data_IF_303026367816
#
_entry.id   IF_303026367816
#
_cell.length_a   1.000
_cell.length_b   1.000
_cell.length_c   1.000
_cell.angle_alpha   90.00
_cell.angle_beta   90.00
_cell.angle_gamma   90.00
#
_symmetry.space_group_name_H-M   'P 1'
#
loop_
_entity.id
_entity.type
_entity.pdbx_description
1 polymer ?
#
# COMPACT_ATOMS: atom_id res chain seq x y z
N UNK A 1 29.33 36.74 5.53
CA UNK A 1 27.99 36.47 4.49
C UNK A 1 28.98 35.10 4.44
N UNK A 2 27.32 34.13 5.57
CA UNK A 2 27.61 32.77 5.65
C UNK A 2 27.01 32.32 4.38
N UNK A 3 27.41 31.54 3.96
CA UNK A 3 26.58 30.71 2.30
C UNK A 3 26.48 29.55 3.28
N UNK A 4 24.99 29.73 3.42
CA UNK A 4 24.48 28.25 4.21
C UNK A 4 24.47 27.08 2.58
N UNK A 5 25.48 26.20 2.55
CA UNK A 5 25.39 25.41 1.65
C UNK A 5 24.27 24.61 1.50
N UNK A 6 23.05 24.56 1.45
CA UNK A 6 21.90 23.65 1.45
C UNK A 6 22.06 23.00 -0.26
N UNK A 7 22.50 21.74 -0.20
CA UNK A 7 22.61 20.67 -1.72
C UNK A 7 21.44 20.87 -1.52
N UNK A 8 20.94 21.70 -3.18
CA UNK A 8 19.47 21.30 -3.87
C UNK A 8 19.32 19.50 -4.20
N UNK A 9 18.32 19.34 -4.30
CA UNK A 9 17.44 17.92 -4.62
C UNK A 9 18.35 17.32 -5.80
N UNK A 10 18.57 18.63 -6.98
CA UNK A 10 18.97 18.24 -8.21
C UNK A 10 20.78 18.10 -8.05
N UNK A 11 21.32 18.82 -7.02
CA UNK A 11 22.92 17.89 -6.99
C UNK A 11 23.27 16.80 -6.41
N UNK A 12 22.43 16.22 -5.02
CA UNK A 12 22.17 14.96 -5.01
C UNK A 12 22.37 13.74 -5.63
N UNK A 13 21.03 14.20 -7.02
CA UNK A 13 20.72 12.77 -7.87
C UNK A 13 21.44 12.90 -9.01
N UNK A 14 22.23 13.93 -9.33
CA UNK A 14 23.63 14.13 -10.30
C UNK A 14 24.68 13.58 -10.15
N UNK A 15 24.97 13.11 -9.00
CA UNK A 15 26.07 12.49 -8.37
C UNK A 15 26.23 11.12 -8.53
N UNK A 16 24.93 10.59 -8.67
CA UNK A 16 24.35 9.09 -8.45
C UNK A 16 24.14 8.34 -10.17
N UNK A 17 24.25 9.07 -11.21
CA UNK A 17 24.34 9.09 -12.33
C UNK A 17 25.68 9.20 -13.10
N UNK A 18 26.75 9.54 -12.48
CA UNK A 18 28.29 9.27 -13.15
C UNK A 18 28.78 8.03 -11.81
N UNK A 19 28.10 7.26 -11.67
CA UNK A 19 29.06 6.24 -10.57
C UNK A 19 29.05 4.61 -11.47
N UNK A 20 28.74 4.51 -12.55
CA UNK A 20 28.64 3.60 -13.14
C UNK A 20 30.21 3.57 -14.79
N UNK A 21 31.04 3.29 -14.30
CA UNK A 21 31.88 2.63 -14.98
C UNK A 21 33.34 3.41 -14.52
N UNK A 22 34.41 2.89 -14.04
CA UNK A 22 35.69 2.93 -14.03
C UNK A 22 36.40 1.91 -13.11
N UNK A 23 36.73 1.00 -13.38
CA UNK A 23 37.52 -0.35 -12.25
C UNK A 23 39.12 0.13 -12.57
N UNK A 24 39.33 0.07 -11.71
CA UNK A 24 41.07 -0.28 -10.94
C UNK A 24 41.99 0.38 -11.40
N UNK A 25 42.69 0.31 -10.19
CA UNK A 25 44.12 0.42 -9.94
C UNK A 25 44.95 1.61 -9.46
N UNK A 26 45.09 0.64 -8.05
CA UNK A 26 46.51 1.70 -7.73
C UNK A 26 47.37 2.51 -6.66
N UNK A 27 46.88 2.00 -5.36
CA UNK A 27 48.39 2.77 -4.23
C UNK A 27 48.73 4.00 -4.34
N UNK A 28 48.81 3.90 -3.00
CA UNK A 28 49.98 4.81 -2.08
C UNK A 28 49.88 5.70 -1.16
N UNK A 29 50.27 6.36 -0.46
CA UNK A 29 51.48 6.79 0.05
C UNK A 29 50.60 8.89 0.63
N UNK A 30 50.79 8.21 2.10
CA UNK A 30 51.78 8.99 2.92
C UNK A 30 51.53 10.18 3.47
N UNK A 31 51.28 10.69 4.71
CA UNK A 31 52.05 11.90 5.45
C UNK A 31 50.85 12.90 5.99
N UNK A 32 50.63 13.67 7.26
CA UNK A 32 51.19 13.95 8.27
C UNK A 32 51.46 15.19 8.31
N UNK A 33 50.55 15.63 9.56
CA UNK A 33 51.53 17.12 9.57
C UNK A 33 49.82 17.70 10.74
N UNK A 34 50.31 17.40 11.85
CA UNK A 34 49.80 18.60 13.23
C UNK A 34 49.58 19.52 13.08
N UNK A 35 48.46 20.29 13.58
CA UNK A 35 49.31 21.81 14.75
C UNK A 35 48.15 22.32 15.24
N UNK A 36 48.29 22.54 16.58
CA UNK A 36 47.10 22.95 17.59
C UNK A 36 46.85 24.29 17.26
N UNK A 37 46.40 24.95 17.85
CA UNK A 37 46.20 26.34 19.59
C UNK A 37 45.09 27.44 18.63
N UNK A 38 44.20 27.29 19.44
CA UNK A 38 43.77 28.19 20.92
C UNK A 38 42.94 29.44 21.33
N UNK A 39 41.94 29.35 22.09
CA UNK A 39 41.34 30.24 22.80
C UNK A 39 41.55 31.40 22.46
N UNK A 40 40.64 32.28 22.63
CA UNK A 40 40.14 33.57 23.75
C UNK A 40 38.86 34.20 23.51
N UNK A 41 38.73 33.94 25.02
CA UNK A 41 36.89 34.83 25.46
C UNK A 41 37.25 35.82 25.72
N UNK A 42 36.27 36.83 26.03
CA UNK A 42 35.57 38.03 26.63
C UNK A 42 34.43 38.40 25.91
N UNK A 43 33.24 38.63 26.32
CA UNK A 43 32.88 38.99 27.43
C UNK A 43 31.58 40.45 27.38
N UNK A 44 30.95 40.42 28.04
CA UNK A 44 29.97 41.46 28.36
C UNK A 44 28.54 41.93 27.60
N UNK A 45 27.82 42.02 28.34
CA UNK A 45 26.72 43.04 28.87
C UNK A 45 25.14 43.26 27.91
N UNK A 46 24.20 42.75 28.55
CA UNK A 46 23.14 42.99 28.01
C UNK A 46 21.99 44.27 27.33
N UNK A 47 21.24 44.22 27.81
CA UNK A 47 20.10 44.97 27.01
C UNK A 47 18.53 44.77 26.70
N UNK A 48 18.34 44.10 27.71
CA UNK A 48 16.50 44.18 27.73
C UNK A 48 16.06 44.60 26.88
N UNK A 49 15.25 44.65 25.60
CA UNK A 49 14.25 45.85 25.39
C UNK A 49 12.87 44.48 24.83
N UNK A 50 12.29 44.68 25.74
CA UNK A 50 10.68 43.87 25.75
C UNK A 50 10.13 44.42 24.19
N UNK A 51 9.99 43.54 23.40
CA UNK A 51 8.85 43.86 22.43
C UNK A 51 7.94 42.97 22.74
N UNK A 52 6.33 43.46 23.07
CA UNK A 52 5.77 42.75 23.00
C UNK A 52 4.55 42.76 21.56
N UNK A 53 5.27 41.94 20.76
CA UNK A 53 5.48 41.99 19.40
C UNK A 53 3.51 41.14 19.77
N UNK A 54 2.01 41.86 19.74
CA UNK A 54 1.30 40.66 19.65
C UNK A 54 0.90 39.94 18.57
N UNK A 55 1.24 38.58 18.18
CA UNK A 55 1.04 38.00 17.36
C UNK A 55 -0.57 38.04 17.38
N UNK A 56 -1.01 38.24 16.38
CA UNK A 56 -2.43 38.82 15.39
C UNK A 56 -2.24 37.00 15.21
N UNK A 57 -2.90 35.75 15.34
CA UNK A 57 -3.09 34.51 14.76
C UNK A 57 -3.60 35.12 13.48
N UNK A 58 -2.90 35.04 12.08
CA UNK A 58 -3.53 35.05 10.89
C UNK A 58 -4.18 33.82 10.63
N UNK A 59 -5.23 32.92 11.09
CA UNK A 59 -5.97 32.26 10.44
C UNK A 59 -6.16 32.18 9.06
N UNK A 60 -4.69 31.94 7.96
CA UNK A 60 -4.41 32.09 6.87
C UNK A 60 -4.65 30.22 6.74
N UNK A 61 -5.48 29.77 5.91
CA UNK A 61 -4.96 28.76 5.38
C UNK A 61 -4.27 28.27 4.79
N UNK A 62 -3.33 27.02 4.09
CA UNK A 62 -3.12 26.94 3.38
C UNK A 62 -3.40 27.38 2.21
N UNK A 63 -1.81 28.01 1.16
CA UNK A 63 -2.34 28.46 0.16
C UNK A 63 -1.20 28.29 -1.47
N UNK A 64 -1.67 28.22 -2.36
CA UNK A 64 -0.75 27.55 -3.57
C UNK A 64 -0.45 26.47 -3.94
N UNK A 65 0.75 26.12 -4.49
CA UNK A 65 0.66 24.42 -5.23
C UNK A 65 1.04 23.93 -4.04
N UNK A 66 0.62 22.18 -4.12
CA UNK A 66 1.40 21.05 -4.04
C UNK A 66 1.61 20.20 -5.47
N UNK A 67 2.82 20.13 -5.71
CA UNK A 67 2.95 18.71 -6.89
C UNK A 67 3.21 17.72 -6.25
N UNK A 68 2.60 16.49 -7.25
CA UNK A 68 2.15 15.34 -6.38
C UNK A 68 2.82 14.42 -7.60
N UNK A 69 3.86 13.84 -7.65
CA UNK A 69 4.12 12.62 -8.60
C UNK A 69 3.43 11.04 -8.72
N UNK A 70 2.74 11.32 -9.25
CA UNK A 70 1.79 10.02 -9.11
C UNK A 70 2.19 8.66 -9.92
N UNK A 71 2.55 7.86 -9.57
CA UNK A 71 2.96 6.41 -10.63
C UNK A 71 2.79 5.34 -10.01
N UNK A 72 1.69 5.13 -11.14
CA UNK A 72 0.71 3.55 -10.69
C UNK A 72 1.14 2.71 -12.74
N UNK A 73 0.86 1.47 -12.59
CA UNK A 73 1.18 0.99 -13.67
C UNK A 73 -0.85 0.57 -14.28
N UNK A 74 -1.22 1.96 -15.18
CA UNK A 74 -1.89 1.88 -16.04
C UNK A 74 -2.15 1.46 -17.78
N UNK A 75 -0.88 0.59 -17.92
CA UNK A 75 -0.91 -0.47 -19.06
C UNK A 75 -0.65 -1.69 -18.46
N UNK A 76 -0.90 -2.33 -19.89
CA UNK A 76 -0.05 -3.30 -19.63
C UNK A 76 -0.92 -4.98 -18.80
N UNK A 77 -0.88 -5.93 -18.60
CA UNK A 77 -1.27 -7.05 -17.99
C UNK A 77 -1.86 -6.67 -16.33
N UNK A 78 -1.31 -6.46 -15.80
CA UNK A 78 -1.52 -5.96 -14.25
C UNK A 78 -1.69 -4.10 -14.20
N UNK A 79 -2.69 -3.74 -14.89
CA UNK A 79 -3.38 -2.40 -15.41
C UNK A 79 -4.20 -2.14 -14.33
N UNK A 80 -4.84 -3.00 -14.07
CA UNK A 80 -5.91 -3.03 -13.04
C UNK A 80 -5.42 -2.63 -12.22
N UNK A 81 -4.60 -3.00 -11.08
CA UNK A 81 -4.13 -2.64 -9.83
C UNK A 81 -3.81 -1.42 -9.89
N UNK A 82 -3.31 -0.93 -11.04
CA UNK A 82 -2.64 0.49 -10.78
C UNK A 82 -4.00 1.74 -11.27
N UNK A 83 -4.78 1.35 -11.90
CA UNK A 83 -6.15 1.93 -12.20
C UNK A 83 -7.44 2.08 -11.14
N UNK A 84 -7.45 0.86 -10.34
CA UNK A 84 -8.31 0.77 -9.44
C UNK A 84 -7.22 1.97 -7.84
N UNK A 85 -5.88 1.87 -8.07
CA UNK A 85 -5.23 2.31 -7.13
C UNK A 85 -5.51 4.14 -7.44
N UNK A 86 -4.69 4.64 -8.93
CA UNK A 86 -5.77 5.86 -9.22
C UNK A 86 -6.76 5.84 -9.02
N UNK A 87 -7.83 5.67 -9.64
CA UNK A 87 -9.12 5.99 -9.59
C UNK A 87 -9.68 5.95 -7.78
N UNK A 88 -9.19 5.50 -6.96
CA UNK A 88 -9.19 5.75 -5.50
C UNK A 88 -8.50 6.94 -5.05
N UNK A 89 -7.31 7.17 -5.29
CA UNK A 89 -6.46 8.47 -5.15
C UNK A 89 -7.42 9.51 -5.36
N UNK A 90 -7.84 9.74 -6.82
CA UNK A 90 -8.62 10.61 -7.56
C UNK A 90 -9.89 10.55 -6.94
N UNK A 91 -10.81 10.16 -6.59
CA UNK A 91 -11.74 10.02 -5.66
C UNK A 91 -11.74 10.30 -4.34
N UNK A 92 -11.06 10.04 -3.46
CA UNK A 92 -10.22 10.99 -2.19
C UNK A 92 -10.08 12.23 -2.51
N UNK A 93 -9.17 12.57 -3.72
CA UNK A 93 -9.11 14.29 -3.76
C UNK A 93 -10.47 15.39 -4.49
N UNK A 94 -11.07 14.49 -5.11
CA UNK A 94 -12.13 14.76 -5.50
C UNK A 94 -13.49 14.60 -4.23
N UNK A 95 -13.51 13.81 -2.87
CA UNK A 95 -14.01 14.18 -2.03
C UNK A 95 -13.71 15.01 -1.28
N UNK A 96 -12.63 15.59 -1.13
CA UNK A 96 -11.99 16.80 -0.19
C UNK A 96 -11.97 17.73 -1.00
N UNK A 97 -11.96 18.23 -2.14
CA UNK A 97 -12.58 19.43 -3.49
C UNK A 97 -14.34 19.59 -3.38
N UNK A 98 -14.65 18.50 -2.58
CA UNK A 98 -16.76 18.40 -3.14
C UNK A 98 -16.69 18.61 -4.65
N UNK A 99 -16.25 17.81 -5.18
CA UNK A 99 -16.30 17.42 -6.58
C UNK A 99 -16.52 16.40 -7.58
N UNK A 100 -16.56 15.99 -8.55
CA UNK A 100 -16.18 14.85 -9.23
C UNK A 100 -15.37 14.03 -9.71
N UNK A 101 -14.64 12.96 -9.70
CA UNK A 101 -13.69 12.36 -9.77
C UNK A 101 -13.59 13.08 -11.42
N UNK A 102 -11.95 12.64 -11.57
CA UNK A 102 -11.36 13.07 -12.79
C UNK A 102 -11.11 11.73 -13.35
N UNK A 103 -12.20 11.48 -14.70
CA UNK A 103 -12.37 10.65 -15.49
C UNK A 103 -11.23 10.81 -16.55
N UNK A 104 -11.14 9.12 -17.24
CA UNK A 104 -10.49 9.02 -18.37
C UNK A 104 -8.99 8.97 -18.43
N UNK A 105 -8.65 9.06 -16.90
CA UNK A 105 -6.69 9.62 -16.71
C UNK A 105 -6.00 8.11 -17.59
N UNK A 106 -5.26 9.33 -18.16
CA UNK A 106 -4.14 8.57 -18.53
C UNK A 106 -2.81 9.37 -17.88
N UNK A 107 -1.69 8.56 -18.86
CA UNK A 107 -0.59 9.45 -18.07
C UNK A 107 -0.31 10.91 -18.67
N UNK A 108 -0.24 11.98 -17.96
CA UNK A 108 -0.19 13.49 -18.12
C UNK A 108 -0.25 13.95 -16.94
N UNK A 109 -1.22 15.27 -16.67
CA UNK A 109 -0.77 16.52 -15.70
C UNK A 109 -2.69 16.65 -15.89
N UNK A 110 -2.72 16.78 -14.56
CA UNK A 110 -4.08 17.07 -13.51
C UNK A 110 -3.98 18.32 -12.92
N UNK A 111 -4.78 18.85 -12.55
CA UNK A 111 -4.84 19.70 -11.36
C UNK A 111 -6.37 19.77 -10.47
N UNK A 112 -6.09 19.16 -9.46
CA UNK A 112 -7.49 19.41 -8.60
C UNK A 112 -7.32 20.51 -7.32
N UNK A 113 -8.22 21.36 -7.44
CA UNK A 113 -8.43 22.54 -6.51
C UNK A 113 -8.95 22.13 -4.89
N UNK A 114 -8.69 21.94 -3.57
CA UNK A 114 -9.26 22.11 -2.41
C UNK A 114 -8.92 23.59 -1.60
N UNK A 115 -9.99 24.08 -1.61
CA UNK A 115 -9.86 25.44 -0.87
C UNK A 115 -9.02 26.37 -1.83
N UNK A 116 -8.21 26.74 -1.18
CA UNK A 116 -6.94 28.05 -1.98
C UNK A 116 -5.53 27.19 -2.56
N UNK A 117 -5.88 25.82 -2.41
CA UNK A 117 -4.60 25.17 -2.83
C UNK A 117 -4.60 24.24 -3.81
N UNK A 118 -3.55 24.55 -5.20
CA UNK A 118 -3.89 23.36 -6.22
C UNK A 118 -2.93 22.58 -5.99
N UNK A 119 -3.64 20.84 -6.22
CA UNK A 119 -2.54 19.83 -6.43
C UNK A 119 -2.43 19.48 -7.71
N UNK A 120 -1.49 19.27 -8.09
CA UNK A 120 -1.17 19.46 -9.43
C UNK A 120 -0.11 17.74 -9.71
N UNK A 121 -1.15 16.50 -10.07
CA UNK A 121 -0.80 15.55 -10.18
C UNK A 121 -0.48 14.94 -11.86
N UNK A 122 0.69 15.10 -11.66
CA UNK A 122 1.92 14.62 -12.49
C UNK A 122 1.73 12.82 -12.44
N UNK A 123 1.02 12.40 -13.49
CA UNK A 123 0.77 11.51 -13.34
C UNK A 123 1.42 10.25 -14.51
N UNK A 124 2.22 9.41 -14.03
CA UNK A 124 2.79 8.25 -15.22
C UNK A 124 3.04 6.70 -15.07
N UNK A 125 2.81 6.40 -16.09
CA UNK A 125 2.85 5.00 -15.78
C UNK A 125 3.97 4.08 -15.77
N UNK A 126 3.93 3.21 -14.58
CA UNK A 126 5.09 2.46 -13.94
C UNK A 126 4.83 1.24 -14.77
N UNK A 127 3.91 1.00 -15.52
CA UNK A 127 3.84 -0.49 -16.12
C UNK A 127 4.50 -1.78 -15.29
N UNK A 128 3.95 -1.84 -13.67
CA UNK A 128 4.33 -2.81 -12.88
C UNK A 128 5.74 -2.59 -12.54
N UNK A 129 6.75 -2.28 -13.79
CA UNK A 129 8.19 -2.20 -13.91
C UNK A 129 8.99 -1.47 -13.03
N UNK A 130 9.69 -2.18 -11.76
CA UNK A 130 10.85 -1.21 -10.67
C UNK A 130 12.03 -0.48 -11.75
N UNK A 131 12.08 -0.81 -12.70
CA UNK A 131 13.09 -0.17 -13.45
C UNK A 131 12.90 1.28 -14.29
N UNK A 132 11.51 1.30 -14.75
CA UNK A 132 10.48 2.29 -14.96
C UNK A 132 10.01 3.16 -14.00
N UNK A 133 9.31 2.39 -12.78
CA UNK A 133 9.30 3.21 -12.01
C UNK A 133 10.54 4.56 -11.21
N UNK A 134 11.93 3.46 -10.82
CA UNK A 134 12.82 4.11 -10.70
C UNK A 134 13.24 5.61 -11.74
N UNK A 135 13.05 5.28 -12.94
CA UNK A 135 13.36 6.30 -14.09
C UNK A 135 11.97 7.27 -13.57
N UNK A 136 11.29 7.08 -13.74
CA UNK A 136 9.80 7.87 -13.76
C UNK A 136 10.18 8.90 -12.48
N UNK A 137 10.31 8.58 -11.27
CA UNK A 137 10.78 8.79 -9.86
C UNK A 137 11.63 9.54 -9.85
N UNK A 138 12.77 9.31 -10.30
CA UNK A 138 14.07 10.27 -11.09
C UNK A 138 13.89 11.92 -11.33
N UNK A 139 12.74 11.33 -12.62
CA UNK A 139 12.59 12.43 -13.40
C UNK A 139 11.08 13.46 -13.18
N UNK A 140 10.32 13.06 -12.04
CA UNK A 140 9.73 13.77 -11.25
C UNK A 140 10.32 14.59 -10.04
N UNK A 141 11.41 14.15 -9.70
CA UNK A 141 12.07 14.17 -9.14
C UNK A 141 12.79 15.66 -9.45
N UNK A 142 13.64 15.59 -10.35
CA UNK A 142 14.68 16.15 -10.69
C UNK A 142 14.28 17.15 -11.64
N UNK A 143 13.23 17.35 -12.19
CA UNK A 143 12.30 18.13 -13.23
C UNK A 143 11.63 18.41 -13.23
N UNK A 144 10.88 17.89 -12.46
CA UNK A 144 8.95 18.09 -12.30
C UNK A 144 9.18 18.96 -11.04
N UNK A 145 10.29 18.65 -9.91
CA UNK A 145 10.32 19.06 -8.87
C UNK A 145 9.20 18.96 -7.87
N UNK A 146 8.63 17.66 -7.87
CA UNK A 146 7.56 17.57 -6.87
C UNK A 146 7.65 17.44 -5.63
N UNK A 147 6.89 17.96 -4.71
CA UNK A 147 6.55 18.07 -3.23
C UNK A 147 6.37 16.53 -2.66
N UNK A 148 5.69 15.77 -3.19
CA UNK A 148 5.52 14.33 -3.07
C UNK A 148 5.41 13.08 -3.99
N UNK A 149 5.93 12.15 -3.74
CA UNK A 149 5.63 11.02 -4.41
C UNK A 149 4.57 10.24 -4.41
N UNK A 150 4.03 9.43 -4.88
CA UNK A 150 2.68 8.62 -4.50
C UNK A 150 2.55 7.39 -5.42
N UNK A 151 2.31 6.36 -4.81
CA UNK A 151 2.08 5.00 -5.70
C UNK A 151 3.33 4.13 -5.16
N UNK A 152 3.42 2.57 -5.85
CA UNK A 152 3.65 2.33 -6.58
C UNK A 152 2.42 1.04 -6.25
N UNK A 153 1.87 0.54 -7.31
CA UNK A 153 1.52 -0.72 -7.08
C UNK A 153 2.15 -2.44 -6.81
N UNK A 154 3.25 -2.50 -7.34
CA UNK A 154 4.50 -3.61 -7.21
C UNK A 154 5.01 -2.77 -6.05
N UNK A 155 5.09 -4.07 -4.77
CA UNK A 155 5.79 -3.55 -4.08
C UNK A 155 7.85 -3.96 -3.97
N UNK A 156 8.03 -4.71 -5.41
CA UNK A 156 9.37 -4.34 -5.80
C UNK A 156 9.50 -3.21 -6.34
N UNK A 157 8.71 -2.17 -6.72
CA UNK A 157 8.62 -1.10 -7.63
C UNK A 157 8.62 0.24 -6.48
N UNK A 158 7.85 0.09 -5.27
CA UNK A 158 8.42 0.97 -4.13
C UNK A 158 9.26 0.75 -3.62
N UNK A 159 9.52 -0.52 -3.06
CA UNK A 159 11.32 -0.67 -2.65
C UNK A 159 12.20 -0.18 -3.18
N UNK A 160 12.19 -0.15 -4.72
CA UNK A 160 13.29 0.13 -5.62
C UNK A 160 13.18 1.50 -5.76
N UNK A 161 11.87 2.24 -5.86
CA UNK A 161 11.42 3.99 -5.51
C UNK A 161 12.29 4.45 -4.25
N UNK A 162 11.96 3.77 -3.29
CA UNK A 162 12.32 4.01 -1.59
C UNK A 162 13.72 4.46 -1.88
N UNK A 163 14.45 3.04 -2.26
CA UNK A 163 15.91 2.64 -1.75
C UNK A 163 17.05 3.90 -2.63
N UNK A 164 16.33 4.13 -3.90
CA UNK A 164 16.94 4.70 -4.73
C UNK A 164 17.09 6.21 -5.13
N UNK A 165 15.58 6.36 -4.73
CA UNK A 165 15.37 8.13 -5.23
C UNK A 165 14.39 8.71 -4.10
N UNK A 166 13.39 8.12 -3.47
CA UNK A 166 13.00 9.34 -1.94
C UNK A 166 14.04 8.89 -1.26
N UNK A 167 14.33 8.48 -0.25
CA UNK A 167 15.18 8.21 0.49
C UNK A 167 16.42 9.02 0.06
N UNK A 168 17.15 9.03 -0.78
CA UNK A 168 18.46 9.73 -1.32
C UNK A 168 18.18 11.59 -1.77
N UNK A 169 16.85 11.28 -2.14
CA UNK A 169 16.59 12.98 -2.42
C UNK A 169 15.66 13.73 -1.36
N UNK A 170 15.74 13.42 -0.05
CA UNK A 170 15.04 13.54 1.49
C UNK A 170 13.23 13.82 0.57
N UNK A 171 12.68 13.01 -0.41
CA UNK A 171 11.22 13.52 -0.87
C UNK A 171 10.50 12.51 -0.47
N UNK A 172 8.77 13.35 0.37
CA UNK A 172 8.45 12.35 1.08
C UNK A 172 7.50 11.43 -0.18
N UNK A 173 7.36 10.04 0.23
CA UNK A 173 6.75 8.96 -0.74
C UNK A 173 5.25 8.41 0.07
N UNK A 174 4.03 9.00 -0.13
CA UNK A 174 3.17 8.31 0.25
C UNK A 174 2.55 6.98 -0.95
N UNK A 175 3.45 5.90 -0.06
CA UNK A 175 3.45 4.41 -0.85
C UNK A 175 1.99 3.66 -0.99
N UNK A 176 1.63 2.93 -1.87
CA UNK A 176 0.43 2.33 -1.90
C UNK A 176 -0.58 1.95 -3.83
N UNK A 177 -0.64 0.72 -3.88
CA UNK A 177 -1.41 0.16 -2.74
C UNK A 177 -0.31 -1.03 -2.83
N UNK A 178 1.36 -0.86 -3.25
CA UNK A 178 1.98 -1.78 -2.99
C UNK A 178 2.16 -2.29 -1.35
N UNK A 179 1.62 -3.92 -1.23
CA UNK A 179 1.04 -4.52 -0.36
C UNK A 179 2.20 -5.22 0.71
N UNK A 180 3.75 -5.22 0.34
CA UNK A 180 4.47 -6.30 1.56
C UNK A 180 4.90 -5.56 2.54
N UNK A 181 4.57 -6.00 3.98
CA UNK A 181 4.87 -5.53 5.02
C UNK A 181 6.12 -4.68 5.06
N UNK A 182 6.89 -5.73 4.06
CA UNK A 182 8.40 -4.93 4.60
C UNK A 182 9.08 -3.64 3.48
N UNK A 183 7.55 -3.24 3.40
CA UNK A 183 7.76 -1.41 2.62
C UNK A 183 7.82 -0.62 4.41
N UNK A 184 7.13 -0.56 5.31
CA UNK A 184 7.40 -0.08 6.37
C UNK A 184 7.81 -0.86 7.67
N UNK A 185 7.80 -2.46 7.27
CA UNK A 185 8.49 -2.74 8.22
C UNK A 185 10.21 -3.17 8.33
N UNK A 186 10.73 -2.74 7.40
CA UNK A 186 12.24 -3.51 7.08
C UNK A 186 12.68 -1.95 6.90
N UNK A 187 13.93 -2.41 7.93
CA UNK A 187 14.76 -1.06 7.92
C UNK A 187 15.80 -0.16 6.69
N UNK A 188 15.35 -1.06 5.87
CA UNK A 188 16.17 -0.45 4.27
C UNK A 188 15.06 0.14 3.72
N UNK A 189 13.37 0.11 3.98
CA UNK A 189 12.72 0.49 3.24
C UNK A 189 12.03 1.79 4.16
N UNK A 190 11.59 1.49 5.11
CA UNK A 190 11.42 1.99 6.09
C UNK A 190 12.22 3.51 6.31
N UNK A 191 11.27 4.99 6.52
CA UNK A 191 12.32 5.72 6.67
C UNK A 191 11.31 7.32 6.95
N UNK A 192 11.71 8.37 7.87
CA UNK A 192 10.85 9.80 8.00
C UNK A 192 10.47 9.95 7.29
N UNK A 193 10.26 9.87 5.70
CA UNK A 193 9.46 10.31 4.31
C UNK A 193 9.31 9.21 3.47
N UNK A 194 8.70 8.07 4.13
CA UNK A 194 7.91 7.14 3.94
C UNK A 194 6.80 7.01 4.48
N UNK A 195 5.86 6.70 3.95
CA UNK A 195 3.95 6.42 4.23
C UNK A 195 3.26 5.82 3.67
N UNK A 196 2.70 5.09 4.31
CA UNK A 196 1.47 4.12 3.44
C UNK A 196 0.06 3.97 4.26
N UNK A 197 -0.84 4.52 3.79
CA UNK A 197 -2.26 4.31 4.12
C UNK A 197 -2.46 3.22 3.66
N UNK A 198 -2.23 2.19 2.73
CA UNK A 198 -3.22 1.00 2.32
C UNK A 198 -2.61 0.19 3.55
N UNK A 199 -3.19 -0.97 3.44
CA UNK A 199 -3.28 -1.95 4.04
C UNK A 199 -1.83 -3.12 3.10
N UNK A 200 -1.60 -4.25 4.37
CA UNK A 200 -0.84 -5.16 3.41
C UNK A 200 -0.71 -6.46 3.93
N UNK A 201 0.56 -7.10 3.79
CA UNK A 201 0.42 -8.66 3.93
C UNK A 201 0.52 -8.87 5.83
N UNK A 202 0.81 -8.43 6.50
CA UNK A 202 1.05 -8.30 7.88
C UNK A 202 -0.19 -8.42 8.66
N UNK A 203 -1.43 -7.28 8.02
CA UNK A 203 -2.56 -7.10 8.27
C UNK A 203 -3.53 -8.14 7.82
N UNK A 204 -3.22 -8.72 6.45
CA UNK A 204 -4.08 -9.78 6.21
C UNK A 204 -3.55 -10.64 7.14
N UNK A 205 -3.01 -11.33 7.31
CA UNK A 205 -2.37 -12.47 8.18
C UNK A 205 -2.77 -12.35 9.90
N UNK A 206 -2.88 -10.98 10.06
CA UNK A 206 -2.87 -10.67 11.52
C UNK A 206 -4.67 -11.00 11.66
N UNK A 207 -5.90 -10.83 10.88
CA UNK A 207 -6.99 -11.00 10.13
C UNK A 207 -7.07 -12.10 10.36
N UNK A 208 -7.30 -12.67 8.99
CA UNK A 208 -7.98 -13.74 8.45
C UNK A 208 -7.15 -15.02 8.75
N UNK A 209 -5.75 -15.10 8.34
CA UNK A 209 -4.91 -15.70 9.17
C UNK A 209 -5.18 -16.55 10.50
N UNK A 210 -5.21 -15.63 11.19
CA UNK A 210 -5.31 -15.74 12.77
C UNK A 210 -6.69 -15.93 13.16
N UNK A 211 -8.13 -15.35 12.28
CA UNK A 211 -9.23 -15.80 12.69
C UNK A 211 -9.13 -17.32 12.26
N UNK A 212 -8.85 -17.42 11.29
CA UNK A 212 -8.66 -19.54 10.21
C UNK A 212 -7.72 -19.75 11.68
N UNK A 213 -7.14 -19.65 12.21
CA UNK A 213 -6.42 -20.71 12.98
C UNK A 213 -6.54 -20.70 14.14
N UNK A 214 -7.74 -19.49 15.00
CA UNK A 214 -8.23 -19.71 15.88
C UNK A 214 -10.08 -20.26 15.86
N UNK A 215 -10.71 -19.85 15.07
CA UNK A 215 -12.18 -20.30 14.67
C UNK A 215 -12.44 -21.26 13.70
N UNK A 216 -11.77 -22.24 13.72
CA UNK A 216 -11.42 -22.81 12.18
C UNK A 216 -10.67 -24.48 12.87
N UNK A 217 -11.04 -25.67 12.16
CA UNK A 217 -10.33 -27.19 12.73
C UNK A 217 -8.69 -27.10 12.00
N UNK A 218 -8.06 -25.93 11.06
CA UNK A 218 -7.04 -26.25 10.23
C UNK A 218 -6.01 -25.77 11.23
N UNK A 219 -4.88 -26.82 11.42
CA UNK A 219 -4.01 -27.26 12.43
C UNK A 219 -2.55 -27.78 11.69
N UNK A 220 -2.48 -27.72 10.17
CA UNK A 220 -1.80 -27.88 9.03
C UNK A 220 -1.75 -27.22 7.88
N UNK A 221 -1.11 -26.26 7.44
CA UNK A 221 -0.98 -25.20 6.47
C UNK A 221 0.01 -25.41 5.88
N UNK A 222 0.06 -25.42 4.19
CA UNK A 222 1.17 -25.39 3.41
C UNK A 222 0.95 -24.00 2.77
N UNK A 223 1.93 -23.43 2.57
CA UNK A 223 2.21 -21.82 1.80
C UNK A 223 2.65 -21.79 0.75
N UNK A 224 1.78 -20.83 -0.34
CA UNK A 224 2.63 -20.85 -1.57
C UNK A 224 2.50 -19.19 -1.91
N UNK A 225 4.14 -18.76 -2.92
CA UNK A 225 3.83 -17.41 -2.85
C UNK A 225 4.53 -17.32 -4.53
N UNK A 226 4.24 -16.24 -5.21
CA UNK A 226 5.19 -15.43 -6.25
C UNK A 226 6.81 -15.51 -5.38
N UNK A 227 7.30 -15.80 -6.70
CA UNK A 227 8.60 -15.23 -5.72
C UNK A 227 9.35 -13.83 -6.05
N UNK A 228 8.24 -13.04 -5.73
CA UNK A 228 9.11 -11.83 -5.51
C UNK A 228 8.54 -11.04 -4.32
N UNK A 229 8.53 -9.76 -3.85
CA UNK A 229 8.57 -9.41 -2.58
C UNK A 229 7.13 -9.39 -2.26
N UNK A 230 6.03 -9.16 -3.11
CA UNK A 230 5.05 -9.15 -2.34
C UNK A 230 4.66 -10.55 -1.95
N UNK A 231 4.85 -11.57 -2.71
CA UNK A 231 4.24 -13.18 -2.55
C UNK A 231 5.42 -13.67 -1.11
N UNK A 232 6.88 -13.09 -1.04
CA UNK A 232 7.26 -13.97 -0.05
C UNK A 232 7.08 -13.34 1.15
N UNK A 233 6.22 -11.63 1.19
CA UNK A 233 6.01 -11.41 2.10
C UNK A 233 4.90 -11.54 2.50
N UNK A 234 3.70 -12.35 2.17
CA UNK A 234 2.58 -13.09 2.25
C UNK A 234 3.10 -14.75 3.10
N UNK A 235 3.86 -15.01 2.67
CA UNK A 235 4.52 -16.47 2.63
C UNK A 235 5.25 -16.30 4.14
N UNK A 236 6.22 -15.26 4.19
CA UNK A 236 6.39 -14.83 5.83
C UNK A 236 5.71 -14.08 7.17
N UNK A 237 4.45 -13.59 6.34
CA UNK A 237 3.54 -13.24 7.54
C UNK A 237 2.79 -13.98 7.96
N UNK A 238 1.91 -14.54 7.11
CA UNK A 238 1.29 -16.15 7.17
C UNK A 238 1.79 -17.20 8.20
N UNK A 239 3.31 -17.68 7.66
CA UNK A 239 4.40 -18.35 8.30
C UNK A 239 4.20 -17.64 9.99
N UNK A 240 4.36 -17.12 9.96
CA UNK A 240 4.69 -16.06 11.52
C UNK A 240 3.50 -16.12 12.40
N UNK A 241 2.48 -15.77 12.24
CA UNK A 241 1.11 -15.52 12.27
C UNK A 241 0.83 -16.68 13.22
N UNK A 242 0.54 -17.79 11.76
CA UNK A 242 -0.03 -19.22 12.39
C UNK A 242 0.93 -20.04 13.24
N UNK A 243 2.12 -20.12 12.96
CA UNK A 243 2.98 -20.77 13.82
C UNK A 243 2.79 -20.04 15.20
N UNK A 244 2.37 -18.31 15.12
CA UNK A 244 1.87 -18.52 16.90
C UNK A 244 0.85 -18.51 17.14
N UNK A 245 0.28 -18.75 16.39
CA UNK A 245 -1.67 -19.55 17.28
C UNK A 245 -1.23 -20.65 17.00
N UNK A 246 -0.19 -21.94 17.01
CA UNK A 246 -0.28 -23.30 17.29
C UNK A 246 -0.46 -24.46 16.17
N UNK A 247 -0.68 -23.29 14.45
CA UNK A 247 -0.71 -24.15 13.32
C UNK A 247 0.66 -24.59 13.06
N UNK A 248 1.26 -25.79 12.73
CA UNK A 248 1.67 -26.04 11.55
C UNK A 248 2.25 -25.64 9.79
N UNK A 249 3.27 -25.32 9.76
CA UNK A 249 3.40 -25.00 8.76
C UNK A 249 4.35 -26.39 8.09
N UNK A 250 2.97 -27.39 7.24
CA UNK A 250 4.00 -28.45 6.77
C UNK A 250 4.57 -28.14 4.96
N UNK A 251 4.46 -27.25 4.65
CA UNK A 251 5.94 -26.77 3.61
C UNK A 251 5.53 -25.26 3.26
N UNK A 252 6.44 -24.61 2.37
CA UNK A 252 6.12 -23.57 1.80
C UNK A 252 6.64 -23.49 0.57
N UNK A 253 6.06 -23.35 -0.74
CA UNK A 253 6.87 -23.25 -2.31
C UNK A 253 6.80 -22.05 -2.58
N UNK A 254 7.82 -21.61 -3.64
CA UNK A 254 7.58 -20.08 -4.06
C UNK A 254 7.65 -20.67 -5.88
N UNK A 255 6.88 -19.70 -6.58
CA UNK A 255 6.59 -20.18 -8.13
C UNK A 255 6.78 -18.95 -9.25
N UNK A 256 7.44 -18.77 -10.01
CA UNK A 256 7.13 -17.49 -10.94
C UNK A 256 6.28 -16.75 -10.87
N UNK A 257 6.28 -15.67 -10.48
CA UNK A 257 4.94 -15.14 -11.19
C UNK A 257 3.74 -15.45 -12.55
N UNK A 258 2.80 -15.72 -12.87
CA UNK A 258 2.40 -16.40 -13.79
C UNK A 258 2.39 -17.50 -14.06
N UNK A 259 2.53 -18.64 -13.17
CA UNK A 259 2.80 -20.23 -12.93
C UNK A 259 1.43 -20.65 -13.09
N UNK A 260 1.41 -21.49 -13.81
CA UNK A 260 0.16 -22.40 -14.45
C UNK A 260 0.20 -23.33 -13.74
N UNK A 261 1.50 -24.78 -13.81
CA UNK A 261 0.93 -26.11 -13.78
C UNK A 261 1.25 -26.26 -12.12
N UNK A 262 -0.16 -26.22 -11.48
CA UNK A 262 -0.71 -26.41 -10.08
C UNK A 262 -0.87 -27.66 -9.79
N UNK A 263 -1.20 -28.86 -10.69
CA UNK A 263 -1.51 -30.15 -10.28
C UNK A 263 -0.95 -30.43 -9.09
N UNK A 264 0.22 -30.96 -9.62
CA UNK A 264 1.66 -31.49 -8.69
C UNK A 264 2.04 -30.88 -7.50
N UNK A 265 1.96 -29.66 -7.49
CA UNK A 265 1.93 -28.69 -6.38
C UNK A 265 0.92 -28.84 -5.12
N UNK A 266 -0.19 -28.43 -5.58
CA UNK A 266 -1.08 -28.79 -4.76
C UNK A 266 -1.35 -30.59 -4.68
N UNK A 267 -0.97 -31.44 -5.08
CA UNK A 267 -1.08 -32.93 -4.73
C UNK A 267 0.39 -33.17 -3.68
N UNK A 268 1.09 -32.49 -3.77
CA UNK A 268 2.16 -32.24 -2.69
C UNK A 268 1.52 -31.98 -1.06
N UNK A 269 0.90 -30.56 -1.74
CA UNK A 269 0.57 -30.21 -0.35
C UNK A 269 -0.55 -31.18 0.51
N UNK A 270 -1.46 -31.89 -0.51
CA UNK A 270 -2.14 -32.64 0.31
C UNK A 270 -1.54 -33.90 0.69
N UNK A 271 -0.62 -34.25 0.20
CA UNK A 271 0.84 -35.55 0.43
C UNK A 271 1.61 -34.87 1.82
N UNK A 272 1.38 -33.88 1.94
CA UNK A 272 1.99 -33.29 3.24
C UNK A 272 1.26 -33.25 4.25
N UNK A 273 0.01 -33.45 4.35
CA UNK A 273 -1.15 -33.55 5.20
C UNK A 273 -1.73 -32.35 5.12
N UNK A 274 -1.69 -31.24 4.64
CA UNK A 274 -2.20 -29.98 4.71
C UNK A 274 -3.58 -29.95 4.71
N UNK A 275 -3.97 -29.06 5.68
CA UNK A 275 -5.50 -28.94 6.01
C UNK A 275 -6.26 -28.01 5.37
N UNK A 276 -4.89 -26.77 5.28
CA UNK A 276 -5.53 -25.21 4.77
C UNK A 276 -4.20 -25.00 3.61
N UNK A 277 -4.07 -24.39 2.67
CA UNK A 277 -3.38 -23.60 1.79
C UNK A 277 -3.71 -22.26 1.88
N UNK A 278 -2.80 -21.19 1.63
CA UNK A 278 -2.77 -19.63 1.60
C UNK A 278 -1.50 -19.72 0.13
N UNK A 279 -2.32 -19.16 -0.73
CA UNK A 279 -1.53 -18.16 -1.89
C UNK A 279 -1.08 -16.89 -2.05
N UNK A 280 -0.11 -16.49 -2.02
CA UNK A 280 0.59 -14.95 -2.30
C UNK A 280 0.42 -14.59 -3.54
N UNK A 281 -0.38 -14.35 -4.50
CA UNK A 281 -0.36 -14.01 -5.95
C UNK A 281 -0.77 -13.45 -6.48
N UNK A 282 -0.65 -12.63 -7.76
CA UNK A 282 -1.67 -11.82 -8.54
C UNK A 282 -2.71 -12.54 -8.84
N UNK A 283 -3.52 -11.31 -10.27
CA UNK A 283 -4.14 -11.74 -11.14
C UNK A 283 -3.39 -13.04 -12.52
N UNK A 284 -2.17 -12.71 -12.52
CA UNK A 284 -1.76 -13.26 -13.21
C UNK A 284 -1.33 -15.07 -13.12
N UNK A 285 -1.70 -15.43 -11.99
CA UNK A 285 -1.42 -16.96 -11.20
C UNK A 285 -2.56 -17.65 -10.61
N UNK A 286 -3.46 -16.55 -9.88
CA UNK A 286 -4.71 -17.26 -8.80
C UNK A 286 -5.56 -17.61 -9.73
N UNK A 287 -6.02 -17.34 -11.73
CA UNK A 287 -6.75 -18.16 -12.21
C UNK A 287 -6.42 -19.40 -12.11
N UNK A 288 -5.65 -19.83 -12.90
CA UNK A 288 -4.92 -20.98 -12.55
C UNK A 288 -4.99 -21.87 -11.42
N UNK A 289 -4.67 -21.54 -10.54
CA UNK A 289 -4.74 -21.77 -9.29
C UNK A 289 -5.96 -22.61 -8.66
N UNK A 290 -6.91 -21.56 -8.96
CA UNK A 290 -7.88 -21.56 -8.32
C UNK A 290 -8.97 -22.49 -9.22
N UNK A 291 -8.67 -22.62 -10.57
CA UNK A 291 -9.31 -23.80 -11.63
C UNK A 291 -8.53 -25.15 -11.35
N UNK A 292 -7.12 -25.36 -11.07
CA UNK A 292 -6.65 -26.70 -10.73
C UNK A 292 -7.62 -26.98 -9.51
N UNK A 293 -7.47 -26.10 -8.40
CA UNK A 293 -7.93 -26.58 -6.63
C UNK A 293 -9.66 -27.04 -7.29
N UNK A 294 -10.58 -26.25 -7.58
CA UNK A 294 -11.61 -26.32 -7.75
C UNK A 294 -11.72 -27.90 -8.94
N UNK A 295 -11.22 -28.26 -9.78
CA UNK A 295 -11.32 -29.41 -10.34
C UNK A 295 -11.01 -30.51 -10.34
N UNK A 296 -9.94 -30.53 -8.90
CA UNK A 296 -9.42 -31.19 -8.30
C UNK A 296 -10.40 -32.31 -7.05
N UNK A 297 -9.73 -33.24 -6.35
CA UNK A 297 -10.52 -34.03 -5.13
C UNK A 297 -9.86 -33.69 -4.10
N UNK A 298 -9.33 -32.41 -3.54
CA UNK A 298 -8.96 -31.66 -2.46
C UNK A 298 -9.54 -31.27 -1.20
N UNK A 299 -9.11 -31.91 0.16
CA UNK A 299 -9.84 -32.11 1.33
C UNK A 299 -9.39 -31.00 2.83
N UNK A 300 -8.62 -29.74 1.58
CA UNK A 300 -7.52 -29.06 2.31
C UNK A 300 -8.26 -27.81 1.93
N UNK A 301 -8.29 -26.64 2.95
CA UNK A 301 -9.30 -25.29 2.78
C UNK A 301 -8.03 -24.61 1.98
N UNK A 302 -8.70 -23.42 1.12
CA UNK A 302 -8.00 -22.30 0.86
C UNK A 302 -8.84 -21.23 1.27
N UNK A 303 -7.79 -20.39 1.97
CA UNK A 303 -7.74 -19.16 2.61
C UNK A 303 -6.90 -18.00 2.14
N UNK A 304 -7.24 -16.80 2.66
CA UNK A 304 -6.01 -15.63 2.93
C UNK A 304 -6.45 -14.52 2.66
N UNK A 305 -5.86 -13.38 1.47
CA UNK A 305 -6.71 -12.23 1.61
C UNK A 305 -7.84 -12.56 0.18
N UNK A 306 -9.01 -11.82 0.43
CA UNK A 306 -9.82 -11.89 -0.83
C UNK A 306 -9.41 -11.21 -2.18
N UNK A 307 -9.45 -12.49 -3.28
CA UNK A 307 -9.23 -11.50 -4.44
C UNK A 307 -9.95 -10.36 -5.02
N UNK A 308 -9.46 -9.43 -5.94
CA UNK A 308 -9.41 -8.76 -6.63
C UNK A 308 -10.98 -8.64 -7.43
N UNK A 309 -11.76 -8.02 -8.04
CA UNK A 309 -12.57 -8.17 -8.86
C UNK A 309 -12.45 -8.88 -10.35
N UNK A 310 -11.20 -8.65 -10.78
CA UNK A 310 -10.60 -9.16 -12.04
C UNK A 310 -10.58 -11.03 -11.39
N UNK A 311 -9.73 -10.83 -10.54
CA UNK A 311 -9.29 -12.39 -10.21
C UNK A 311 -11.31 -13.15 -9.69
N UNK A 312 -11.67 -12.43 -9.07
CA UNK A 312 -13.34 -12.69 -8.93
C UNK A 312 -13.71 -13.38 -9.76
N UNK A 313 -13.80 -12.80 -10.59
CA UNK A 313 -14.58 -12.86 -11.61
C UNK A 313 -14.12 -14.19 -12.34
N UNK A 314 -12.77 -14.43 -12.91
CA UNK A 314 -12.46 -15.90 -13.17
C UNK A 314 -12.28 -17.07 -12.42
N UNK A 315 -12.88 -16.92 -10.96
CA UNK A 315 -12.86 -17.83 -10.10
C UNK A 315 -14.27 -18.14 -10.18
N UNK A 316 -15.13 -16.90 -10.33
CA UNK A 316 -16.74 -17.04 -9.72
C UNK A 316 -17.36 -17.88 -10.98
N UNK A 317 -16.47 -17.85 -12.52
CA UNK A 317 -16.50 -18.26 -13.57
C UNK A 317 -16.69 -19.87 -13.65
N UNK A 318 -15.32 -20.09 -12.96
CA UNK A 318 -14.86 -21.27 -12.59
C UNK A 318 -15.80 -22.35 -11.88
N UNK A 319 -16.36 -21.34 -10.58
CA UNK A 319 -17.35 -21.96 -9.65
C UNK A 319 -18.48 -22.66 -10.16
N UNK A 320 -19.28 -21.45 -11.19
CA UNK A 320 -20.44 -21.54 -12.13
C UNK A 320 -20.02 -23.10 -13.01
N UNK A 321 -18.78 -22.89 -13.66
CA UNK A 321 -18.32 -24.58 -14.74
C UNK A 321 -18.57 -25.81 -13.22
N UNK A 322 -18.15 -26.06 -12.26
CA UNK A 322 -17.84 -26.92 -12.22
C UNK A 322 -19.31 -27.63 -10.84
N UNK A 323 -19.82 -26.14 -10.47
CA UNK A 323 -21.31 -26.38 -9.55
C UNK A 323 -22.92 -26.08 -10.17
N UNK A 324 -22.37 -25.79 -11.58
CA UNK A 324 -23.80 -25.24 -12.56
C UNK A 324 -24.34 -23.83 -11.85
N UNK A 325 -25.11 -23.49 -12.89
CA UNK A 325 -25.65 -22.08 -12.77
C UNK A 325 -27.04 -22.22 -12.58
N UNK A 326 -27.57 -21.69 -11.35
CA UNK A 326 -27.30 -20.47 -10.52
C UNK A 326 -26.02 -20.88 -9.52
N UNK A 327 -25.04 -20.13 -8.98
CA UNK A 327 -24.70 -20.28 -7.60
C UNK A 327 -24.90 -19.86 -6.98
N UNK A 328 -25.45 -20.47 -5.70
CA UNK A 328 -26.35 -20.79 -4.62
C UNK A 328 -25.24 -20.31 -3.28
N UNK A 329 -25.68 -19.82 -1.91
CA UNK A 329 -24.83 -20.00 -0.94
C UNK A 329 -24.49 -21.20 -0.16
N UNK A 330 -25.33 -22.06 -0.10
CA UNK A 330 -25.33 -23.59 -0.34
C UNK A 330 -24.13 -24.64 -0.53
N UNK A 331 -24.22 -23.73 -2.15
CA UNK A 331 -23.25 -24.69 -3.01
C UNK A 331 -21.67 -23.60 -2.88
N UNK A 332 -21.53 -23.13 -2.31
CA UNK A 332 -20.39 -21.94 -1.54
C UNK A 332 -19.63 -22.52 -0.25
N UNK A 333 -20.50 -22.50 0.24
CA UNK A 333 -20.59 -23.10 1.65
C UNK A 333 -20.06 -24.71 2.24
N UNK A 334 -20.51 -25.45 1.37
CA UNK A 334 -20.50 -27.23 0.98
C UNK A 334 -18.72 -27.04 0.85
N UNK A 335 -18.31 -26.02 0.25
CA UNK A 335 -16.61 -26.09 -0.33
C UNK A 335 -15.91 -25.56 0.74
N UNK A 336 -14.60 -25.98 0.94
CA UNK A 336 -13.43 -25.65 2.10
C UNK A 336 -13.02 -24.52 1.35
N UNK A 337 -13.49 -23.30 1.05
CA UNK A 337 -13.72 -22.08 0.22
C UNK A 337 -13.41 -20.57 1.22
N UNK A 338 -12.56 -20.11 1.60
CA UNK A 338 -12.88 -18.89 2.58
C UNK A 338 -12.67 -19.63 3.83
N UNK A 339 -13.28 -18.55 5.44
CA UNK A 339 -13.48 -17.39 4.86
C UNK A 339 -11.99 -16.15 4.30
N UNK A 340 -12.29 -15.70 3.72
CA UNK A 340 -11.15 -14.15 3.44
C UNK A 340 -11.15 -13.22 4.15
N UNK A 341 -9.59 -12.57 3.99
CA UNK A 341 -9.19 -11.37 4.77
C UNK A 341 -9.84 -10.54 3.75
N UNK A 342 -10.60 -9.58 4.27
CA UNK A 342 -10.91 -8.10 3.11
C UNK A 342 -10.54 -6.42 3.83
N UNK A 343 -9.42 -5.97 2.91
CA UNK A 343 -8.93 -4.91 3.39
C UNK A 343 -9.78 -4.08 2.99
N UNK A 344 -10.85 -3.80 1.84
CA UNK A 344 -11.72 -2.92 1.78
C UNK A 344 -12.52 -3.83 0.43
N UNK A 345 -13.68 -3.67 0.78
CA UNK A 345 -15.07 -3.60 -0.29
C UNK A 345 -16.45 -2.98 -0.39
N UNK A 346 -16.53 -2.51 -1.06
CA UNK A 346 -18.45 -1.35 -1.16
C UNK A 346 -18.55 -2.20 0.06
N UNK A 347 -19.10 -2.89 0.38
CA UNK A 347 -20.20 -3.52 1.00
C UNK A 347 -19.75 -4.26 2.44
N UNK A 348 -18.43 -3.87 3.05
CA UNK A 348 -18.06 -3.75 4.25
C UNK A 348 -18.37 -2.75 5.76
N UNK A 349 -18.29 -1.48 4.61
CA UNK A 349 -18.32 -0.41 5.92
C UNK A 349 -20.19 0.13 5.65
N UNK A 350 -20.59 0.66 6.85
CA UNK A 350 -21.83 1.41 6.68
C UNK A 350 -21.89 2.76 7.08
N UNK A 351 -21.25 3.28 6.58
CA UNK A 351 -21.00 5.05 6.97
C UNK A 351 -21.02 6.19 5.46
N UNK A 352 -21.35 7.21 5.81
CA UNK A 352 -21.94 8.30 5.21
C UNK A 352 -20.48 8.82 3.82
N UNK A 353 -19.49 8.39 4.79
CA UNK A 353 -18.06 8.29 3.55
C UNK A 353 -17.90 7.52 2.84
N UNK A 354 -18.15 5.91 3.15
CA UNK A 354 -18.24 4.87 2.28
C UNK A 354 -19.32 5.16 1.20
N UNK A 355 -20.29 5.57 1.60
CA UNK A 355 -21.62 5.73 0.90
C UNK A 355 -21.38 6.84 -0.50
N UNK A 356 -20.73 7.75 0.10
CA UNK A 356 -20.70 9.02 -1.22
C UNK A 356 -19.18 8.61 -1.97
N UNK A 357 -18.31 7.56 -1.47
CA UNK A 357 -16.88 7.05 -1.98
C UNK A 357 -17.31 6.17 -3.26
N UNK A 358 -18.34 5.09 -2.76
CA UNK A 358 -18.88 4.15 -3.70
C UNK A 358 -19.78 4.64 -4.92
N UNK A 359 -20.65 5.71 -4.42
CA UNK A 359 -21.73 6.64 -5.39
C UNK A 359 -20.68 6.96 -6.36
N UNK A 360 -19.78 8.22 -5.96
CA UNK A 360 -18.83 8.85 -6.97
C UNK A 360 -18.11 8.21 -7.92
N UNK A 361 -17.44 6.78 -7.08
CA UNK A 361 -16.56 6.38 -7.68
C UNK A 361 -17.08 5.05 -8.68
N UNK A 362 -18.72 4.94 -8.64
CA UNK A 362 -19.10 4.14 -9.37
C UNK A 362 -20.00 5.11 -10.42
N UNK A 363 -20.38 6.50 -10.28
CA UNK A 363 -20.78 7.18 -11.39
C UNK A 363 -19.38 7.64 -12.30
N UNK A 364 -18.09 7.62 -11.94
CA UNK A 364 -17.26 8.04 -12.76
C UNK A 364 -16.39 6.72 -13.33
N UNK A 365 -16.57 5.93 -13.19
CA UNK A 365 -15.88 4.68 -13.43
C UNK A 365 -16.20 3.47 -14.00
N UNK A 366 -18.18 3.62 -13.49
CA UNK A 366 -19.00 2.25 -13.97
C UNK A 366 -18.74 1.20 -13.22
N UNK A 367 -17.92 1.02 -12.50
CA UNK A 367 -18.11 0.01 -11.60
C UNK A 367 -17.85 0.12 -9.94
N UNK A 368 -17.85 -1.07 -8.86
CA UNK A 368 -17.65 -0.54 -7.36
C UNK A 368 -16.09 -0.31 -7.45
N UNK A 369 -15.41 0.39 -6.02
CA UNK A 369 -14.71 0.51 -5.83
C UNK A 369 -14.04 -0.79 -4.76
N UNK A 370 -12.86 -1.57 -5.35
CA UNK A 370 -11.91 -2.69 -4.50
C UNK A 370 -11.23 -2.75 -3.69
N UNK A 371 -10.78 -3.41 -3.32
CA UNK A 371 -9.50 -3.71 -1.94
C UNK A 371 -8.12 -2.87 -2.03
N UNK A 372 -7.93 -2.22 -3.34
CA UNK A 372 -6.69 -1.22 -3.45
C UNK A 372 -7.51 0.18 -3.30
N UNK A 373 -8.35 0.53 -3.32
CA UNK A 373 -9.15 1.69 -3.29
C UNK A 373 -9.19 2.79 -1.87
N UNK A 374 -9.48 1.88 -1.14
CA UNK A 374 -9.58 2.87 0.01
C UNK A 374 -8.48 3.20 0.66
N UNK A 375 -7.21 2.88 0.63
CA UNK A 375 -6.12 3.20 1.25
C UNK A 375 -5.65 4.26 0.38
N UNK A 376 -5.79 4.37 -0.85
CA UNK A 376 -5.46 5.65 -1.68
C UNK A 376 -6.45 6.29 -1.96
N UNK A 377 -7.45 6.44 -1.65
CA UNK A 377 -8.59 7.55 -0.85
C UNK A 377 -7.92 8.37 0.33
N UNK A 378 -7.95 7.19 1.50
CA UNK A 378 -7.29 7.66 2.37
C UNK A 378 -5.73 8.80 2.14
N UNK A 379 -4.92 8.36 1.76
CA UNK A 379 -3.80 8.55 0.85
C UNK A 379 -4.10 10.00 0.67
N UNK A 380 -4.82 10.09 -0.28
CA UNK A 380 -5.61 11.43 -0.94
C UNK A 380 -6.03 12.54 0.01
N UNK A 381 -7.09 11.97 1.06
CA UNK A 381 -7.69 12.73 2.24
C UNK A 381 -6.56 13.11 3.04
N UNK A 382 -5.63 12.26 3.67
CA UNK A 382 -4.35 12.17 4.17
C UNK A 382 -3.56 13.65 3.96
N UNK A 383 -3.23 13.26 2.52
CA UNK A 383 -2.13 14.85 1.76
C UNK A 383 -3.46 16.06 2.13
N UNK A 384 -4.45 16.00 1.79
CA UNK A 384 -4.96 17.30 1.63
C UNK A 384 -5.06 17.79 3.56
N UNK A 385 -5.60 16.88 3.87
CA UNK A 385 -5.80 17.25 5.63
C UNK A 385 -4.01 17.41 6.16
N UNK A 386 -3.07 17.25 5.69
CA UNK A 386 -1.55 17.41 6.29
C UNK A 386 -1.16 18.62 6.00
N UNK A 387 -2.02 19.07 4.80
CA UNK A 387 -1.06 20.61 4.41
C UNK A 387 -2.01 21.50 4.70
N UNK A 388 -3.24 21.40 5.51
CA UNK A 388 -4.35 22.25 6.00
C UNK A 388 -3.91 22.21 7.42
N UNK A 389 -3.24 20.99 8.32
CA UNK A 389 -3.02 21.42 9.36
C UNK A 389 -1.38 21.84 9.82
N UNK A 390 -0.81 21.57 8.71
CA UNK A 390 0.65 21.71 8.53
C UNK A 390 0.82 23.40 8.34
N UNK A 391 -0.38 24.38 7.46
CA UNK A 391 -0.60 25.35 6.92
C UNK A 391 0.41 25.82 5.83
N UNK A 392 1.06 24.80 4.95
CA UNK A 392 2.49 24.37 4.36
C UNK A 392 1.96 23.66 2.99
N UNK A 393 2.33 23.48 1.94
CA UNK A 393 2.79 23.00 0.85
C UNK A 393 3.67 22.11 0.69
N UNK A 394 4.90 22.84 1.28
CA UNK A 394 6.42 22.01 1.24
C UNK A 394 6.30 20.32 2.04
N UNK A 395 7.03 19.96 1.17
CA UNK A 395 6.92 18.20 1.24
C UNK A 395 7.34 17.77 3.08
N UNK A 396 7.89 18.91 3.38
CA UNK A 396 8.90 18.32 4.43
C UNK A 396 7.85 18.37 5.66
N UNK A 397 7.09 19.92 5.99
CA UNK A 397 6.04 19.91 6.58
C UNK A 397 5.03 19.68 6.37
N UNK A 398 4.40 18.17 5.30
CA UNK A 398 3.32 17.66 5.03
C UNK A 398 4.01 16.36 5.30
N UNK A 399 5.06 15.97 5.36
CA UNK A 399 5.79 14.90 6.02
C UNK A 399 5.91 14.72 7.69
N UNK A 400 5.76 16.07 7.91
CA UNK A 400 5.91 16.20 9.68
C UNK A 400 4.46 16.40 10.02
N UNK A 401 3.64 16.60 9.15
CA UNK A 401 2.06 16.56 9.75
C UNK A 401 1.44 14.91 9.63
N UNK A 402 1.48 14.44 8.89
CA UNK A 402 1.16 12.61 8.18
C UNK A 402 1.48 11.86 9.48
N UNK A 403 2.98 12.06 9.99
CA UNK A 403 3.09 11.53 11.48
C UNK A 403 2.62 11.65 12.26
N UNK A 404 1.99 9.90 12.93
CA UNK A 404 1.01 9.91 13.98
C UNK A 404 -0.69 10.22 13.45
N UNK A 405 -0.75 11.07 12.39
CA UNK A 405 -2.27 11.82 11.82
C UNK A 405 -2.94 10.38 11.82
N UNK A 406 -4.00 11.02 12.15
CA UNK A 406 -5.36 10.16 12.35
C UNK A 406 -6.34 10.83 11.32
N UNK A 407 -6.31 10.02 10.10
CA UNK A 407 -7.22 10.61 9.05
C UNK A 407 -9.12 10.63 9.14
N UNK A 408 -9.67 11.51 9.17
CA UNK A 408 -10.77 12.02 9.64
C UNK A 408 -11.61 11.51 8.09
N UNK A 409 -11.20 11.45 7.57
CA UNK A 409 -12.25 11.35 6.26
C UNK A 409 -11.61 10.09 5.53
N UNK A 410 -12.35 8.72 5.55
CA UNK A 410 -11.65 7.39 5.36
C UNK A 410 -13.07 6.93 4.59
N UNK A 411 -13.29 5.93 3.95
CA UNK A 411 -14.07 5.04 3.07
C UNK A 411 -14.74 3.94 4.84
N UNK A 412 -13.60 3.72 5.86
CA UNK A 412 -13.57 3.12 7.15
C UNK A 412 -14.11 4.02 7.88
N UNK A 413 -14.69 5.00 7.55
CA UNK A 413 -15.18 6.07 8.62
C UNK A 413 -14.39 7.46 8.65
N UNK A 414 -14.61 8.01 9.84
CA UNK A 414 -14.23 8.76 10.47
C UNK A 414 -12.75 8.13 11.20
N UNK A 415 -11.74 8.65 11.24
CA UNK A 415 -10.51 7.90 12.28
C UNK A 415 -10.46 6.70 11.86
N UNK A 416 -10.75 5.95 10.84
CA UNK A 416 -10.48 4.73 9.58
C UNK A 416 -9.71 4.51 9.96
N UNK A 417 -8.16 5.40 9.94
CA UNK A 417 -6.97 5.02 9.36
C UNK A 417 -6.28 6.03 10.41
N UNK A 418 -4.99 5.77 11.24
CA UNK A 418 -3.86 6.05 12.10
C UNK A 418 -2.87 6.04 11.51
N UNK A 419 -1.88 6.68 11.24
CA UNK A 419 -0.26 6.28 10.93
C UNK A 419 0.27 6.36 12.32
N UNK A 420 0.93 5.35 12.00
CA UNK A 420 1.82 4.95 13.47
C UNK A 420 3.15 5.70 13.19
N UNK A 421 3.37 6.13 14.47
CA UNK A 421 4.83 7.10 15.11
C UNK A 421 6.09 6.13 14.56
N UNK A 422 5.81 4.67 14.57
CA UNK A 422 7.11 4.15 14.67
C UNK A 422 7.67 3.65 13.16
N UNK A 423 7.05 3.78 12.16
CA UNK A 423 6.43 3.43 11.04
C UNK A 423 6.25 4.15 9.96
N UNK A 424 5.15 4.93 10.41
CA UNK A 424 4.65 5.20 8.86
C UNK A 424 3.55 4.86 8.30
N UNK A 425 3.39 3.49 8.68
CA UNK A 425 2.42 2.93 8.24
C UNK A 425 0.41 2.93 8.77
N UNK A 426 -0.04 3.72 7.95
CA UNK A 426 -1.49 3.37 8.76
C UNK A 426 -2.00 1.82 8.99
N UNK A 427 -2.25 2.15 10.18
CA UNK A 427 -3.31 1.01 10.54
C UNK A 427 -4.60 1.14 10.63
N UNK A 428 -5.75 0.25 10.38
CA UNK A 428 -6.99 0.56 10.07
C UNK A 428 -7.68 -1.41 10.27
N UNK A 429 -9.25 -0.56 10.74
CA UNK A 429 -9.74 -2.57 10.99
C UNK A 429 -9.53 -3.10 10.07
N UNK A 430 -9.49 -4.69 9.55
CA UNK A 430 -10.07 -5.31 8.94
C UNK A 430 -11.17 -5.96 8.77
N UNK A 431 -11.68 -6.82 7.66
CA UNK A 431 -13.08 -7.67 7.93
C UNK A 431 -12.12 -9.08 7.53
N UNK A 432 -13.06 -10.24 7.97
CA UNK A 432 -13.32 -11.62 7.42
C UNK A 432 -14.58 -11.61 6.78
N UNK A 433 -14.73 -12.23 5.78
CA UNK A 433 -16.17 -12.38 4.73
C UNK A 433 -16.01 -13.57 4.14
N UNK A 434 -17.29 -14.55 3.93
CA UNK A 434 -17.31 -15.57 3.14
C UNK A 434 -17.91 -15.27 1.75
N UNK A 435 -16.94 -16.35 0.95
CA UNK A 435 -17.86 -15.52 -0.61
C UNK A 435 -18.86 -15.84 -1.09
N UNK A 436 -19.69 -15.20 -1.16
CA UNK A 436 -21.31 -15.37 -1.66
C UNK A 436 -21.61 -15.01 -2.92
N UNK A 437 -22.83 -15.75 -3.04
CA UNK A 437 -23.29 -15.13 -4.58
C UNK A 437 -23.07 -13.59 -4.47
N UNK A 438 -23.04 -12.90 -5.99
CA UNK A 438 -23.30 -11.48 -6.51
C UNK A 438 -24.80 -11.79 -6.43
N UNK A 439 -25.41 -10.58 -5.79
CA UNK A 439 -26.53 -10.01 -5.75
C UNK A 439 -26.77 -9.16 -7.09
N UNK A 440 -28.56 -9.28 -7.66
CA UNK A 440 -29.11 -8.33 -8.45
C UNK A 440 -28.64 -7.00 -8.50
N UNK A 441 -28.33 -6.62 -7.29
CA UNK A 441 -27.87 -4.95 -7.05
C UNK A 441 -26.39 -4.80 -7.48
N UNK A 442 -25.81 -5.54 -7.44
CA UNK A 442 -24.02 -4.94 -7.65
C UNK A 442 -23.73 -5.80 -8.92
N UNK A 443 -24.65 -6.61 -9.64
CA UNK A 443 -24.03 -7.32 -10.66
C UNK A 443 -23.43 -6.72 -11.90
N UNK A 444 -24.34 -5.23 -12.37
CA UNK A 444 -23.63 -4.84 -13.02
C UNK A 444 -22.44 -4.31 -13.01
N UNK A 445 -22.15 -3.67 -11.52
CA UNK A 445 -21.30 -2.91 -11.36
C UNK A 445 -19.75 -3.82 -10.72
N UNK A 446 -19.75 -4.83 -10.13
CA UNK A 446 -19.55 -5.48 -9.49
C UNK A 446 -18.26 -6.99 -10.73
N UNK A 447 -19.19 -7.31 -11.45
CA UNK A 447 -18.63 -7.73 -12.80
C UNK A 447 -17.96 -9.17 -12.99
N UNK A 448 -18.48 -9.57 -10.95
CA UNK A 448 -18.22 -11.14 -10.81
C UNK A 448 -19.15 -12.26 -10.74
N UNK A 449 -18.84 -13.02 -10.46
CA UNK A 449 -20.36 -14.17 -9.67
C UNK A 449 -20.23 -14.37 -8.52
N UNK A 450 -19.71 -13.99 -7.75
CA UNK A 450 -19.40 -14.39 -6.36
C UNK A 450 -18.91 -12.73 -5.53
N UNK A 451 -19.13 -12.22 -4.40
CA UNK A 451 -18.99 -11.18 -3.68
C UNK A 451 -18.52 -11.60 -2.08
N UNK A 452 -17.76 -10.43 -1.64
CA UNK A 452 -17.76 -10.79 -0.56
C UNK A 452 -18.97 -10.79 0.69
N UNK A 453 -19.31 -11.59 1.71
CA UNK A 453 -20.25 -11.38 2.26
C UNK A 453 -20.45 -10.31 3.53
N UNK A 454 -21.37 -10.16 4.07
CA UNK A 454 -21.10 -9.17 5.35
C UNK A 454 -20.51 -10.22 6.33
N UNK A 455 -19.18 -9.05 7.12
CA UNK A 455 -18.49 -9.74 7.78
C UNK A 455 -18.78 -10.56 8.97
N UNK A 456 -17.98 -11.62 9.11
CA UNK A 456 -18.32 -13.01 9.71
C UNK A 456 -17.17 -12.67 11.46
N UNK A 457 -16.33 -11.35 10.71
CA UNK A 457 -15.60 -10.80 11.47
C UNK A 457 -15.21 -9.46 11.43
N UNK A 458 -14.66 -8.79 12.53
CA UNK A 458 -13.96 -7.66 12.43
C UNK A 458 -13.39 -7.49 13.46
N UNK A 459 -11.70 -7.13 12.58
CA UNK A 459 -10.71 -6.95 13.59
C UNK A 459 -10.22 -5.58 13.47
N UNK A 460 -10.08 -5.29 15.06
CA UNK A 460 -9.55 -3.91 15.73
C UNK A 460 -8.40 -3.41 14.64
N UNK A 461 -8.17 -2.27 14.43
CA UNK A 461 -6.83 -1.45 13.69
C UNK A 461 -5.54 -2.24 14.33
N UNK A 462 -5.71 -1.78 16.16
CA UNK A 462 -4.65 -2.15 16.81
C UNK A 462 -4.24 -3.72 16.56
N UNK A 463 -4.93 -4.95 16.37
CA UNK A 463 -4.75 -6.26 16.34
C UNK A 463 -4.47 -6.44 14.94
N UNK A 464 -4.31 -5.48 14.17
CA UNK A 464 -3.81 -6.12 12.55
C UNK A 464 -2.31 -5.65 12.17
N UNK A 465 -1.66 -4.52 12.91
CA UNK A 465 -0.23 -4.23 12.58
C UNK A 465 0.96 -5.27 13.21
N UNK A 466 1.84 -5.36 12.66
CA UNK A 466 3.25 -5.74 13.90
C UNK A 466 3.23 -4.79 14.70
N UNK A 467 3.43 -5.24 15.70
CA UNK A 467 3.66 -3.84 17.04
C UNK A 467 5.48 -3.89 16.93
N UNK A 468 5.46 -2.50 17.65
CA UNK A 468 6.54 -1.61 17.68
C UNK A 468 7.99 -2.59 18.18
N UNK A 469 7.35 -3.64 19.31
CA UNK A 469 8.31 -4.39 20.19
C UNK A 469 8.47 -5.71 19.91
N UNK A 470 8.29 -6.00 18.51
CA UNK A 470 8.24 -7.36 17.85
C UNK A 470 9.43 -7.66 17.09
N UNK A 471 9.83 -8.46 16.71
CA UNK A 471 11.10 -9.14 15.97
C UNK A 471 11.22 -8.74 14.47
N UNK A 472 9.41 -8.68 14.37
CA UNK A 472 9.57 -8.74 13.01
C UNK A 472 9.30 -7.18 12.54
N UNK A 473 9.32 -6.29 13.99
CA UNK A 473 9.13 -4.77 13.36
C UNK A 473 11.37 -4.53 13.01
N UNK A 474 11.27 -4.73 12.12
CA UNK A 474 13.00 -3.77 11.48
C UNK A 474 13.07 -1.97 11.65
N UNK A 475 11.87 -1.50 11.42
CA UNK A 475 11.72 -0.11 11.29
C UNK A 475 11.48 0.61 12.97
N UNK A 476 12.48 1.21 13.23
CA UNK A 476 12.24 2.65 14.33
C UNK A 476 12.27 3.72 13.72
N UNK A 477 11.59 4.54 13.85
CA UNK A 477 11.70 6.14 13.45
C UNK A 477 11.79 6.81 14.74
#
# INVERSE_FOLDING_TARGET
MSTDGRLTRRTVLSTLGAAGIAGVAGCSGGGGGDETATSTDSGTTAGEESVTGTTTGSSGGASGTVKLGVMQPISGDLQYYGKQALWGFLSGMAYKADADPVTGVESGEYTVTVGDVDYELYVRDSKFSADTAQTLATDLVQSEEVDMLVGCASSGAASRVITTVAKQANVPYMVGPAASADVTANSETCGDMIFRASENTAMDARSGGKYVAQETDVQQVYLFGADYSFGRAVVNNYESVLKANGVEIVGKKFVPQGYSEWQGLLDQASEAGAQGIVGGFTVATLPALFTTYLNGDYDYRVFGGFATEITTSVVGQTLQKVFGKPLTTEKLQGQKFGPFTTRYHWNQYDNDINDAFVEMYSNAYGRVPDLFTSGMFTAASAIVQGVEESGSTAGADLASALRGMTVTDTPKGEDGYTFQEYNNQARSAMTVADPVPTTDEWADRWGAAIMPSEPVARIAAEETTIPADSEEMGCSL
#
